data_IF_578303713046
#
_entry.id   IF_578303713046
#
_cell.length_a   1.000
_cell.length_b   1.000
_cell.length_c   1.000
_cell.angle_alpha   90.00
_cell.angle_beta   90.00
_cell.angle_gamma   90.00
#
_symmetry.space_group_name_H-M   'P 1'
#
loop_
_entity.id
_entity.type
_entity.pdbx_description
1 polymer ?
#
# COMPACT_ATOMS: atom_id res chain seq x y z
N UNK A 1 -22.34 -41.14 2.84
CA UNK A 1 -21.30 -40.29 3.57
C UNK A 1 -20.09 -40.32 2.99
N UNK A 2 -19.23 -40.62 1.86
CA UNK A 2 -18.11 -40.70 0.65
C UNK A 2 -18.87 -39.35 -0.14
N UNK A 3 -19.86 -39.42 -0.74
CA UNK A 3 -19.73 -38.29 -1.91
C UNK A 3 -20.52 -36.52 -0.66
N UNK A 4 -20.61 -36.74 0.53
CA UNK A 4 -21.07 -35.57 1.16
C UNK A 4 -19.97 -34.79 1.31
N UNK A 5 -19.02 -35.80 2.33
CA UNK A 5 -17.78 -35.35 2.27
C UNK A 5 -16.67 -34.75 1.19
N UNK A 6 -17.23 -35.54 -0.21
CA UNK A 6 -16.21 -34.73 -1.67
C UNK A 6 -17.25 -33.25 -1.26
N UNK A 7 -18.29 -33.73 -1.36
CA UNK A 7 -18.97 -32.16 -2.26
C UNK A 7 -18.48 -31.01 -1.21
N UNK A 8 -18.17 -31.37 0.28
CA UNK A 8 -18.03 -30.29 1.18
C UNK A 8 -16.81 -29.66 0.69
N UNK A 9 -15.90 -31.06 0.82
CA UNK A 9 -14.58 -30.49 0.27
C UNK A 9 -14.22 -29.23 -0.99
N UNK A 10 -14.71 -29.54 -2.23
CA UNK A 10 -15.13 -28.65 -3.07
C UNK A 10 -15.07 -27.68 -2.88
N UNK A 11 -16.81 -27.50 -1.96
CA UNK A 11 -17.38 -25.96 -1.98
C UNK A 11 -16.07 -25.31 -0.59
N UNK A 12 -15.65 -25.94 0.34
CA UNK A 12 -14.30 -25.17 0.77
C UNK A 12 -13.36 -24.52 -0.10
N UNK A 13 -12.65 -25.98 -0.78
CA UNK A 13 -11.79 -25.06 -1.71
C UNK A 13 -12.19 -24.27 -3.16
N UNK A 14 -13.55 -24.15 -3.48
CA UNK A 14 -13.94 -23.23 -4.74
C UNK A 14 -13.94 -21.67 -3.69
N UNK A 15 -14.29 -22.15 -2.41
CA UNK A 15 -14.95 -20.75 -1.32
C UNK A 15 -13.11 -19.69 -1.42
N UNK A 16 -12.05 -20.85 -1.11
CA UNK A 16 -10.66 -20.63 -0.75
C UNK A 16 -10.30 -19.66 -1.92
N UNK A 17 -10.13 -20.72 -3.18
CA UNK A 17 -9.81 -19.65 -4.05
C UNK A 17 -10.48 -18.55 -4.75
N UNK A 18 -11.58 -18.22 -4.17
CA UNK A 18 -12.19 -16.70 -4.41
C UNK A 18 -11.81 -15.84 -3.41
N UNK A 19 -11.46 -16.41 -2.25
CA UNK A 19 -11.00 -15.46 -1.06
C UNK A 19 -9.37 -14.91 -1.76
N UNK A 20 -8.30 -16.04 -2.30
CA UNK A 20 -7.36 -15.91 -2.38
C UNK A 20 -7.09 -14.25 -3.67
N UNK A 21 -8.29 -14.61 -4.47
CA UNK A 21 -8.59 -13.88 -5.80
C UNK A 21 -8.62 -12.32 -4.91
N UNK A 22 -9.58 -12.24 -4.37
CA UNK A 22 -10.12 -11.22 -3.38
C UNK A 22 -8.74 -10.45 -2.03
N UNK A 23 -8.01 -11.38 -2.14
CA UNK A 23 -6.69 -11.08 -1.08
C UNK A 23 -5.82 -10.43 -2.22
N UNK A 24 -5.72 -11.20 -3.56
CA UNK A 24 -4.42 -10.70 -4.52
C UNK A 24 -5.25 -9.03 -4.69
N UNK A 25 -6.34 -8.87 -5.25
CA UNK A 25 -6.44 -7.52 -4.99
C UNK A 25 -6.61 -6.56 -4.39
N UNK A 26 -6.63 -7.10 -3.06
CA UNK A 26 -6.28 -5.86 -1.76
C UNK A 26 -4.96 -5.82 -1.85
N UNK A 27 -4.05 -6.63 -1.76
CA UNK A 27 -2.89 -6.43 -1.85
C UNK A 27 -2.47 -5.74 -2.89
N UNK A 28 -2.75 -5.42 -4.14
CA UNK A 28 -2.42 -4.28 -4.86
C UNK A 28 -2.71 -2.94 -4.81
N UNK A 29 -3.92 -2.74 -3.97
CA UNK A 29 -4.41 -1.55 -3.29
C UNK A 29 -4.08 -1.21 -2.24
N UNK A 30 -3.48 -1.94 -1.30
CA UNK A 30 -2.51 -1.44 -0.14
C UNK A 30 -1.23 -1.32 -0.52
N UNK A 31 -0.76 -1.75 -1.69
CA UNK A 31 0.58 -1.33 -1.83
C UNK A 31 0.62 -0.02 -2.88
N UNK A 32 -0.43 -0.08 -3.97
CA UNK A 32 -0.67 1.13 -4.50
C UNK A 32 -0.90 2.58 -3.33
N UNK A 33 -1.32 2.31 -2.07
CA UNK A 33 -2.51 3.18 -0.86
C UNK A 33 -0.47 3.83 -0.28
N UNK A 34 -0.09 2.83 -0.06
CA UNK A 34 1.38 2.97 0.52
C UNK A 34 2.43 3.66 -0.70
N UNK A 35 2.63 3.49 -1.81
CA UNK A 35 3.64 4.54 -2.89
C UNK A 35 2.67 5.21 -2.56
N UNK A 36 1.57 5.83 -2.72
CA UNK A 36 0.64 7.15 -3.18
C UNK A 36 0.93 8.00 -1.92
N UNK A 37 0.57 7.40 -0.42
CA UNK A 37 0.85 8.23 0.85
C UNK A 37 2.27 8.53 0.79
N UNK A 38 3.33 7.82 0.47
CA UNK A 38 4.86 7.97 0.37
C UNK A 38 5.57 9.18 -0.34
N UNK A 39 4.82 9.06 -1.88
CA UNK A 39 5.04 9.89 -2.48
C UNK A 39 4.25 11.42 -2.60
N UNK A 40 3.21 11.63 -1.68
CA UNK A 40 2.38 13.06 -1.52
C UNK A 40 3.21 13.31 0.03
N UNK A 41 3.83 12.33 0.59
CA UNK A 41 4.51 12.92 1.94
C UNK A 41 5.98 13.48 1.55
N UNK A 42 6.85 12.64 0.58
CA UNK A 42 7.69 13.16 0.49
C UNK A 42 7.87 14.44 -0.27
N UNK A 43 6.66 14.50 -1.57
CA UNK A 43 6.65 15.80 -2.20
C UNK A 43 6.12 17.12 -0.81
N UNK A 44 5.38 17.00 -0.36
CA UNK A 44 5.16 18.41 1.08
C UNK A 44 6.61 18.65 1.80
N UNK A 45 7.56 17.41 2.11
CA UNK A 45 8.89 17.47 2.60
C UNK A 45 10.02 18.47 2.13
N UNK A 46 10.14 17.69 0.55
CA UNK A 46 10.42 18.22 -0.39
C UNK A 46 10.68 19.98 -0.83
N UNK A 47 9.16 20.08 -0.97
CA UNK A 47 8.87 21.71 -1.14
C UNK A 47 9.39 22.58 0.46
N UNK A 48 9.43 22.13 1.55
CA UNK A 48 9.71 22.58 2.70
C UNK A 48 11.24 23.11 3.05
N UNK A 49 12.17 21.68 2.01
CA UNK A 49 12.95 21.45 2.14
C UNK A 49 13.70 22.66 1.31
N UNK A 50 12.90 22.50 -0.49
CA UNK A 50 13.16 23.38 -0.98
C UNK A 50 13.29 25.28 -0.67
N UNK A 51 12.60 25.51 -0.29
CA UNK A 51 11.91 26.47 0.61
C UNK A 51 13.03 27.18 1.80
N UNK A 52 13.47 26.15 2.84
CA UNK A 52 14.97 26.09 3.44
C UNK A 52 15.81 26.01 2.56
N UNK A 53 16.29 25.88 1.78
CA UNK A 53 17.56 25.96 1.26
C UNK A 53 17.10 27.37 0.06
N UNK A 54 16.02 27.92 -0.48
CA UNK A 54 16.04 28.94 -1.44
C UNK A 54 16.02 30.18 -0.01
N UNK A 55 15.71 30.30 1.03
CA UNK A 55 16.17 31.14 2.49
C UNK A 55 17.58 30.70 2.55
N UNK A 56 18.09 30.62 2.53
CA UNK A 56 19.85 29.74 2.84
C UNK A 56 20.36 30.36 2.00
N UNK A 57 20.26 30.18 0.60
CA UNK A 57 20.97 31.26 -0.77
C UNK A 57 20.81 32.22 -0.61
N UNK A 58 19.78 32.67 -0.33
CA UNK A 58 19.19 34.22 -0.42
C UNK A 58 19.90 34.80 1.05
N UNK A 59 20.56 34.32 2.17
CA UNK A 59 21.27 35.27 3.45
C UNK A 59 22.45 34.72 3.12
N UNK A 60 22.68 34.21 2.39
CA UNK A 60 24.45 33.68 1.69
C UNK A 60 24.71 35.07 0.88
N UNK A 61 23.50 35.21 -0.16
CA UNK A 61 23.63 36.42 -0.88
C UNK A 61 23.59 37.95 -0.01
N UNK A 62 23.00 37.79 0.93
CA UNK A 62 22.92 39.07 1.69
C UNK A 62 24.17 39.45 2.96
N UNK A 63 24.88 38.05 3.16
CA UNK A 63 26.48 38.19 3.92
C UNK A 63 27.21 38.36 2.78
N UNK A 64 27.41 38.07 1.75
CA UNK A 64 28.16 38.23 0.77
C UNK A 64 28.22 39.87 0.10
N UNK A 65 26.54 40.64 -0.01
CA UNK A 65 26.59 41.91 -0.35
C UNK A 65 27.26 42.92 1.04
N UNK A 66 26.95 42.85 2.63
CA UNK A 66 27.41 43.20 3.01
C UNK A 66 28.62 42.48 3.46
N UNK A 67 29.14 42.06 3.06
CA UNK A 67 31.04 41.74 3.18
C UNK A 67 31.72 42.59 1.66
N UNK A 68 31.06 43.09 0.60
CA UNK A 68 31.61 44.07 -0.34
C UNK A 68 31.50 45.12 0.66
N UNK A 69 30.20 45.95 0.73
CA UNK A 69 29.86 47.28 1.47
C UNK A 69 30.90 47.46 2.39
N UNK A 70 31.57 46.60 3.26
CA UNK A 70 32.27 46.99 4.11
C UNK A 70 31.75 47.12 5.49
N UNK A 71 30.33 47.16 5.66
CA UNK A 71 29.77 47.59 6.98
C UNK A 71 29.90 46.52 8.07
N UNK A 72 30.36 46.34 8.71
CA UNK A 72 30.63 45.30 9.92
C UNK A 72 29.97 45.02 10.88
N UNK A 73 28.31 46.15 11.05
CA UNK A 73 27.35 45.86 11.65
C UNK A 73 26.35 44.94 10.64
N UNK A 74 26.27 45.34 9.48
CA UNK A 74 25.59 44.51 8.64
C UNK A 74 26.04 43.23 8.14
N UNK A 75 27.17 42.81 8.21
CA UNK A 75 27.87 41.79 7.70
C UNK A 75 27.94 40.81 9.37
N UNK A 76 27.87 41.06 10.63
CA UNK A 76 27.12 40.29 11.61
C UNK A 76 25.92 40.10 11.80
N UNK A 77 25.41 41.40 11.65
CA UNK A 77 23.62 40.84 11.32
C UNK A 77 23.58 39.62 10.39
N UNK A 78 23.69 39.60 8.95
CA UNK A 78 23.44 38.62 8.31
C UNK A 78 24.20 37.69 8.16
N UNK A 79 25.69 37.37 8.76
CA UNK A 79 25.89 36.25 9.45
C UNK A 79 25.42 35.39 10.51
N UNK A 80 24.58 36.33 11.01
CA UNK A 80 23.56 35.46 12.59
C UNK A 80 22.40 34.80 11.15
N UNK A 81 21.67 36.11 10.61
CA UNK A 81 20.68 35.34 9.37
C UNK A 81 21.07 33.95 8.65
N UNK A 82 22.28 33.73 7.72
CA UNK A 82 22.96 32.80 7.39
C UNK A 82 23.38 31.41 8.01
N UNK A 83 23.62 31.81 9.41
CA UNK A 83 23.82 30.62 10.44
C UNK A 83 22.04 30.04 10.86
N UNK A 84 21.86 30.34 11.14
CA UNK A 84 19.79 30.18 11.04
C UNK A 84 19.07 29.21 9.85
N UNK A 85 19.22 30.21 8.88
CA UNK A 85 19.12 29.86 7.78
C UNK A 85 19.83 28.33 7.04
N UNK A 86 20.99 28.20 7.04
CA UNK A 86 21.85 27.15 7.37
C UNK A 86 21.10 25.75 8.04
N UNK A 87 21.37 26.41 9.83
CA UNK A 87 20.67 25.35 9.88
C UNK A 87 19.16 24.72 9.54
N UNK A 88 18.49 25.66 9.79
CA UNK A 88 16.96 25.50 9.19
C UNK A 88 17.17 24.19 7.89
N UNK A 89 17.80 24.71 6.89
CA UNK A 89 18.10 23.80 5.71
C UNK A 89 18.53 22.58 6.24
N UNK A 90 19.84 22.79 6.85
CA UNK A 90 19.76 20.98 7.54
C UNK A 90 19.06 20.95 8.40
N UNK A 91 18.16 20.56 9.19
CA UNK A 91 17.19 20.06 9.43
C UNK A 91 15.87 19.73 8.33
N UNK A 92 15.43 20.43 8.04
CA UNK A 92 14.64 20.28 6.76
C UNK A 92 14.98 18.86 5.77
N UNK A 93 16.65 18.54 5.17
CA UNK A 93 17.53 18.32 4.70
C UNK A 93 16.96 16.68 5.40
N UNK A 94 16.92 17.01 6.74
CA UNK A 94 17.28 15.26 7.47
C UNK A 94 15.96 14.46 7.49
N UNK A 95 14.50 15.65 7.57
CA UNK A 95 13.13 15.06 7.20
C UNK A 95 13.08 15.01 5.79
N UNK A 96 13.57 15.26 5.11
CA UNK A 96 13.85 14.18 3.67
C UNK A 96 14.18 13.49 3.71
N UNK A 97 15.44 13.08 3.88
CA UNK A 97 15.97 12.48 4.00
C UNK A 97 15.60 11.01 4.50
N UNK A 98 14.93 11.31 5.78
CA UNK A 98 13.83 10.36 6.40
C UNK A 98 12.86 10.19 5.95
N UNK A 99 11.84 10.98 5.03
CA UNK A 99 11.01 10.50 3.99
C UNK A 99 10.88 9.65 2.97
N UNK A 100 12.42 9.71 2.44
CA UNK A 100 13.00 9.24 1.26
C UNK A 100 13.39 7.74 1.73
N UNK A 101 13.72 7.35 2.65
CA UNK A 101 14.51 6.19 3.67
C UNK A 101 13.04 5.28 4.06
N UNK A 102 11.92 5.86 4.22
CA UNK A 102 10.54 4.92 4.02
C UNK A 102 10.17 3.75 2.77
N UNK A 103 10.19 2.19 3.25
CA UNK A 103 10.13 1.34 2.13
C UNK A 103 9.25 1.36 1.36
N UNK A 104 9.03 1.29 0.37
CA UNK A 104 7.76 1.08 -0.65
C UNK A 104 7.86 -0.08 -1.44
N UNK A 105 6.83 -0.69 -1.86
CA UNK A 105 7.29 -1.53 -3.00
C UNK A 105 7.73 -1.10 -4.14
N UNK A 106 9.47 -1.83 -4.68
CA UNK A 106 8.95 -1.65 -5.92
C UNK A 106 8.79 -1.90 -6.99
N UNK A 107 9.15 -0.71 -8.10
CA UNK A 107 8.12 -0.64 -9.00
C UNK A 107 7.63 -1.94 -9.99
N UNK A 108 8.40 -3.00 -9.97
CA UNK A 108 9.02 -3.91 -10.37
C UNK A 108 7.67 -5.23 -9.30
N UNK A 109 7.55 -4.88 -8.11
CA UNK A 109 6.63 -5.89 -7.08
C UNK A 109 5.35 -5.10 -7.43
N UNK A 110 5.05 -3.96 -7.59
CA UNK A 110 3.84 -3.27 -7.62
C UNK A 110 3.13 -3.70 -8.87
N UNK A 111 4.32 -4.02 -10.36
CA UNK A 111 3.84 -4.50 -11.35
C UNK A 111 3.54 -5.68 -11.23
N UNK A 112 3.94 -6.67 -10.46
CA UNK A 112 3.37 -7.48 -10.12
C UNK A 112 1.96 -8.09 -9.28
N UNK A 113 2.22 -7.47 -8.37
CA UNK A 113 0.86 -7.48 -7.22
C UNK A 113 -0.41 -6.72 -8.16
N UNK A 114 -0.33 -5.89 -9.17
CA UNK A 114 -1.37 -5.58 -10.08
C UNK A 114 -1.44 -6.05 -11.51
N UNK A 115 -0.66 -7.05 -11.78
CA UNK A 115 -0.78 -8.45 -12.84
C UNK A 115 -1.97 -9.58 -12.26
N UNK A 116 -1.32 -9.96 -10.81
CA UNK A 116 -2.14 -11.22 -10.01
C UNK A 116 -3.57 -10.18 -9.68
N UNK A 117 -3.72 -8.88 -9.62
CA UNK A 117 -5.22 -8.59 -9.00
C UNK A 117 -5.75 -8.52 -10.51
N UNK A 118 -5.40 -8.14 -11.18
CA UNK A 118 -5.99 -8.05 -12.77
C UNK A 118 -6.29 -9.29 -12.99
N UNK A 119 -5.63 -10.20 -13.20
CA UNK A 119 -5.68 -11.56 -13.28
C UNK A 119 -7.06 -12.22 -12.17
N UNK A 120 -6.96 -12.24 -11.41
CA UNK A 120 -8.07 -12.21 -10.12
C UNK A 120 -9.33 -11.78 -10.49
N UNK A 121 -9.35 -10.30 -10.65
CA UNK A 121 -10.55 -9.52 -11.12
C UNK A 121 -11.01 -10.32 -12.45
N UNK A 122 -10.33 -10.28 -13.27
CA UNK A 122 -10.83 -11.31 -14.82
C UNK A 122 -11.63 -12.43 -14.04
N UNK A 123 -11.26 -13.28 -13.55
CA UNK A 123 -11.67 -14.89 -12.57
C UNK A 123 -12.47 -14.54 -11.35
N UNK A 124 -12.88 -13.26 -10.98
CA UNK A 124 -13.45 -13.37 -9.83
C UNK A 124 -15.20 -13.89 -10.53
N UNK A 125 -15.99 -13.31 -11.40
CA UNK A 125 -16.99 -14.22 -11.69
C UNK A 125 -17.45 -15.11 -11.93
N UNK A 126 -16.17 -15.96 -12.69
CA UNK A 126 -16.18 -17.49 -12.77
C UNK A 126 -15.84 -18.34 -11.64
N UNK A 127 -14.92 -17.76 -10.29
CA UNK A 127 -14.75 -18.32 -9.27
C UNK A 127 -16.00 -17.76 -8.23
N UNK A 128 -16.82 -16.97 -8.31
CA UNK A 128 -17.86 -17.04 -7.47
C UNK A 128 -18.98 -17.86 -8.18
N UNK A 129 -19.26 -18.13 -9.26
CA UNK A 129 -20.02 -18.89 -9.77
C UNK A 129 -19.94 -20.30 -9.35
N UNK A 130 -18.37 -20.90 -9.77
CA UNK A 130 -18.21 -21.93 -9.06
C UNK A 130 -18.37 -22.36 -7.76
N UNK A 131 -18.23 -21.41 -6.63
CA UNK A 131 -18.55 -21.36 -5.28
C UNK A 131 -20.17 -21.83 -4.84
N UNK A 132 -20.89 -21.58 -6.16
CA UNK A 132 -22.34 -21.14 -5.92
C UNK A 132 -22.63 -22.83 -6.33
N UNK A 133 -22.27 -22.92 -7.70
CA UNK A 133 -22.13 -24.56 -7.86
C UNK A 133 -21.89 -25.27 -7.00
N UNK A 134 -20.66 -25.52 -6.59
CA UNK A 134 -20.17 -26.80 -5.29
C UNK A 134 -21.24 -26.15 -3.96
N UNK A 135 -21.48 -25.29 -3.54
CA UNK A 135 -22.38 -25.20 -2.55
C UNK A 135 -24.06 -25.79 -2.86
N UNK A 136 -24.22 -25.70 -4.24
CA UNK A 136 -25.54 -26.15 -4.42
C UNK A 136 -25.52 -27.86 -4.46
N UNK A 137 -24.19 -28.12 -4.86
CA UNK A 137 -23.93 -29.84 -4.94
C UNK A 137 -23.68 -30.00 -3.54
N UNK A 138 -23.17 -29.65 -2.75
CA UNK A 138 -22.90 -29.79 -1.11
C UNK A 138 -24.59 -30.03 -0.34
N UNK A 139 -25.32 -29.19 -0.86
CA UNK A 139 -26.83 -29.26 0.14
C UNK A 139 -27.55 -30.84 -0.60
N UNK A 140 -27.29 -30.44 -2.23
CA UNK A 140 -27.95 -31.18 -2.28
C UNK A 140 -27.60 -33.07 -1.90
N UNK A 141 -26.41 -33.36 -1.83
CA UNK A 141 -25.25 -34.21 -1.22
C UNK A 141 -25.73 -34.71 0.25
N UNK A 142 -26.14 -33.62 0.59
CA UNK A 142 -26.62 -33.87 1.95
C UNK A 142 -27.91 -34.37 2.69
N UNK A 143 -28.79 -33.38 1.59
CA UNK A 143 -30.43 -34.08 1.63
C UNK A 143 -30.22 -35.63 1.80
N UNK A 144 -29.75 -36.01 0.00
CA UNK A 144 -29.33 -37.56 -0.10
C UNK A 144 -28.92 -38.30 1.28
N UNK A 145 -27.82 -38.02 2.22
CA UNK A 145 -27.34 -38.80 3.09
C UNK A 145 -28.20 -38.64 4.09
N UNK A 146 -28.99 -37.92 4.51
CA UNK A 146 -30.12 -37.53 5.19
C UNK A 146 -31.37 -38.44 5.36
N UNK A 147 -31.73 -38.35 3.66
CA UNK A 147 -32.66 -39.21 2.97
C UNK A 147 -32.61 -40.35 3.08
N UNK A 148 -31.18 -41.08 2.79
CA UNK A 148 -30.29 -42.57 3.25
C UNK A 148 -30.82 -42.79 4.46
N UNK A 149 -30.17 -41.89 5.41
CA UNK A 149 -30.41 -42.42 6.97
C UNK A 149 -31.64 -42.54 7.45
N UNK A 150 -32.84 -41.77 7.13
CA UNK A 150 -33.88 -41.79 7.68
C UNK A 150 -34.65 -42.95 6.87
N UNK A 151 -34.19 -44.08 5.46
CA UNK A 151 -34.95 -44.84 5.32
C UNK A 151 -34.46 -46.06 5.58
N UNK A 152 -32.80 -46.30 6.15
CA UNK A 152 -32.07 -47.05 7.14
C UNK A 152 -32.88 -47.22 8.19
N UNK A 153 -32.82 -45.99 9.08
CA UNK A 153 -33.75 -45.73 10.52
C UNK A 153 -35.14 -46.32 10.53
N UNK A 154 -35.87 -46.14 9.42
CA UNK A 154 -37.49 -46.65 8.88
C UNK A 154 -37.33 -48.58 8.97
N UNK A 155 -36.38 -48.78 8.51
CA UNK A 155 -36.13 -50.63 8.02
C UNK A 155 -35.47 -51.34 9.15
N UNK A 156 -35.31 -51.02 10.42
CA UNK A 156 -35.43 -51.13 11.92
C UNK A 156 -36.00 -51.04 13.10
#
# INVERSE_FOLDING_TARGET
MKKSEAAKKEYEEAKKDLEEAKAAQKKYEDDQKKTEKKAAAVKKIDEEHQAANLKSQRALVEFLAAQREGDLKKKKAAQVKLEEAEKAEKEKKKEFDKAQAVVVPEATELAKTKKKAEEAKAKELELAKKVEEAKAKQEEAKKEEELAKQKVDAEH
#
